data_IF_558808641130
#
_entry.id   IF_558808641130
#
_cell.length_a   1.000
_cell.length_b   1.000
_cell.length_c   1.000
_cell.angle_alpha   90.00
_cell.angle_beta   90.00
_cell.angle_gamma   90.00
#
_symmetry.space_group_name_H-M   'P 1'
#
loop_
_entity.id
_entity.type
_entity.pdbx_description
1 polymer ?
#
# COMPACT_ATOMS: atom_id res chain seq x y z
N UNK A 1 22.66 21.27 43.76
CA UNK A 1 22.26 20.72 42.59
C UNK A 1 22.39 19.78 41.96
N UNK A 2 21.65 19.17 42.02
CA UNK A 2 21.91 16.85 41.79
C UNK A 2 22.07 17.09 40.41
N UNK A 3 23.31 16.17 40.06
CA UNK A 3 24.08 15.70 38.86
C UNK A 3 23.27 14.18 38.56
N UNK A 4 22.27 14.29 39.29
CA UNK A 4 21.19 13.10 38.67
C UNK A 4 20.24 13.23 37.74
N UNK A 5 19.83 14.54 37.92
CA UNK A 5 18.67 14.97 37.50
C UNK A 5 18.94 14.80 35.19
N UNK A 6 19.81 15.51 35.24
CA UNK A 6 20.46 15.54 34.04
C UNK A 6 20.99 14.38 33.32
N UNK A 7 21.14 13.66 33.88
CA UNK A 7 21.65 12.27 33.18
C UNK A 7 20.47 11.12 32.79
N UNK A 8 19.54 11.13 33.80
CA UNK A 8 18.05 10.49 33.75
C UNK A 8 17.29 11.18 32.23
N UNK A 9 17.20 12.59 32.00
CA UNK A 9 16.61 13.45 31.35
C UNK A 9 17.72 13.08 29.66
N UNK A 10 19.02 12.86 29.54
CA UNK A 10 19.23 12.34 28.00
C UNK A 10 19.60 11.10 27.69
N UNK A 11 18.93 10.16 28.82
CA UNK A 11 18.56 8.65 28.30
C UNK A 11 17.33 8.71 27.92
N UNK A 12 16.14 9.66 28.47
CA UNK A 12 14.64 9.21 28.11
C UNK A 12 15.15 10.13 26.65
N UNK A 13 15.88 11.04 26.53
CA UNK A 13 15.72 11.82 24.83
C UNK A 13 16.36 10.61 24.32
N UNK A 14 17.48 9.83 24.53
CA UNK A 14 18.01 8.79 23.22
C UNK A 14 17.11 7.40 23.05
N UNK A 15 16.10 7.07 24.54
CA UNK A 15 15.54 5.82 23.95
C UNK A 15 13.79 6.78 23.24
N UNK A 16 13.88 8.39 23.19
CA UNK A 16 12.85 8.02 22.68
C UNK A 16 13.03 8.53 20.81
N UNK A 17 14.77 9.08 20.72
CA UNK A 17 15.25 8.56 19.37
C UNK A 17 15.18 7.30 18.80
N UNK A 18 15.83 6.06 19.48
CA UNK A 18 16.07 5.24 19.14
C UNK A 18 14.54 4.27 19.19
N UNK A 19 13.62 4.50 20.03
CA UNK A 19 12.02 4.16 19.43
C UNK A 19 11.48 4.72 18.61
N UNK A 20 11.71 6.07 17.86
CA UNK A 20 11.01 6.79 17.12
C UNK A 20 11.68 6.06 15.67
N UNK A 21 12.76 5.84 15.94
CA UNK A 21 13.35 5.15 14.35
C UNK A 21 12.95 3.35 14.04
N UNK A 22 12.72 2.81 15.44
CA UNK A 22 11.48 1.47 15.27
C UNK A 22 10.16 1.94 14.41
N UNK A 23 9.48 3.32 14.96
CA UNK A 23 8.28 3.88 14.28
C UNK A 23 8.51 4.17 12.64
N UNK A 24 9.94 4.36 12.15
CA UNK A 24 9.87 4.84 10.52
C UNK A 24 9.92 2.89 9.95
N UNK A 25 8.74 2.53 10.40
CA UNK A 25 8.40 1.16 9.66
C UNK A 25 9.00 1.28 8.06
N UNK A 26 10.06 0.68 7.45
CA UNK A 26 10.15 0.97 6.08
C UNK A 26 8.76 0.51 5.18
N UNK A 27 7.95 1.54 4.91
CA UNK A 27 6.50 1.77 3.78
C UNK A 27 6.67 0.77 3.32
N UNK A 28 5.85 -0.55 3.02
CA UNK A 28 5.87 -1.94 2.79
C UNK A 28 5.02 -1.50 1.77
N UNK A 29 5.44 -1.45 0.14
CA UNK A 29 5.20 -0.74 -0.97
C UNK A 29 4.91 -1.86 -1.81
N UNK A 30 3.91 -2.27 -2.52
CA UNK A 30 3.31 -2.72 -4.04
C UNK A 30 3.80 -2.14 -5.46
N UNK A 31 4.39 -1.65 -5.14
CA UNK A 31 5.04 -1.10 -6.50
C UNK A 31 5.38 -2.43 -7.27
N UNK A 32 6.19 -2.96 -6.88
CA UNK A 32 6.59 -3.77 -8.06
C UNK A 32 6.15 -4.78 -8.02
N UNK A 33 4.57 -4.89 -7.30
CA UNK A 33 4.10 -6.14 -8.06
C UNK A 33 2.25 -5.78 -8.89
N UNK A 34 2.12 -4.24 -9.02
CA UNK A 34 1.38 -3.68 -9.67
C UNK A 34 1.24 -4.05 -11.43
N UNK A 35 2.38 -4.06 -11.57
CA UNK A 35 2.00 -4.86 -13.20
C UNK A 35 1.99 -6.04 -13.52
N UNK A 36 1.80 -6.88 -12.16
CA UNK A 36 1.62 -8.31 -12.03
C UNK A 36 -0.05 -8.24 -12.16
N UNK A 37 -0.37 -7.58 -11.33
CA UNK A 37 -1.52 -7.65 -10.74
C UNK A 37 -2.58 -6.89 -11.84
N UNK A 38 -2.16 -5.39 -12.76
CA UNK A 38 -2.64 -5.71 -14.25
C UNK A 38 -3.23 -6.46 -14.75
N UNK A 39 -1.78 -7.17 -15.55
CA UNK A 39 -2.38 -8.79 -16.11
C UNK A 39 -3.01 -10.15 -15.73
N UNK A 40 -2.83 -9.46 -13.95
CA UNK A 40 -3.64 -10.66 -13.44
C UNK A 40 -5.41 -10.32 -14.05
N UNK A 41 -5.85 -9.54 -13.72
CA UNK A 41 -7.10 -8.65 -14.09
C UNK A 41 -7.67 -8.87 -15.29
N UNK A 42 -6.74 -8.33 -16.03
CA UNK A 42 -6.81 -9.01 -18.12
C UNK A 42 -7.14 -9.66 -18.50
N UNK A 43 -6.24 -10.75 -17.61
CA UNK A 43 -6.35 -12.30 -17.95
C UNK A 43 -7.46 -12.60 -17.48
N UNK A 44 -7.52 -12.83 -16.01
CA UNK A 44 -9.20 -13.08 -15.70
C UNK A 44 -10.15 -12.74 -15.78
N UNK A 45 -10.41 -11.44 -16.35
CA UNK A 45 -11.74 -10.59 -16.79
C UNK A 45 -11.84 -10.04 -17.75
N UNK A 46 -10.85 -10.52 -18.88
CA UNK A 46 -10.83 -10.43 -20.37
C UNK A 46 -11.27 -9.06 -20.60
N UNK A 47 -10.55 -8.06 -19.60
CA UNK A 47 -10.48 -6.66 -19.95
C UNK A 47 -9.10 -6.08 -20.38
N UNK A 48 -9.12 -4.90 -20.63
CA UNK A 48 -7.66 -4.37 -21.38
C UNK A 48 -7.25 -3.20 -19.87
N UNK A 49 -6.24 -2.87 -19.13
CA UNK A 49 -6.23 -1.64 -18.46
C UNK A 49 -5.19 -0.76 -19.20
N UNK A 50 -5.80 0.19 -18.83
CA UNK A 50 -5.47 1.66 -19.66
C UNK A 50 -4.22 2.42 -18.84
N UNK A 51 -3.96 2.04 -17.36
CA UNK A 51 -3.60 3.25 -16.60
C UNK A 51 -3.64 2.66 -15.12
N UNK A 52 -2.40 2.47 -13.91
CA UNK A 52 -3.05 2.41 -12.98
C UNK A 52 -2.46 4.03 -11.92
N UNK A 53 -2.63 4.03 -10.93
CA UNK A 53 -2.55 4.96 -10.05
C UNK A 53 -2.37 4.25 -8.28
N UNK A 54 -0.93 4.57 -7.94
CA UNK A 54 -0.43 4.15 -6.75
C UNK A 54 -0.09 5.13 -5.50
N UNK A 55 -0.58 5.64 -4.73
CA UNK A 55 0.16 6.31 -3.52
C UNK A 55 0.03 5.94 -2.56
N UNK A 56 1.21 6.02 -1.71
CA UNK A 56 1.46 6.04 0.01
C UNK A 56 1.50 6.97 0.55
N UNK A 57 0.61 7.25 1.50
CA UNK A 57 0.69 8.45 2.27
C UNK A 57 0.59 7.95 4.09
N UNK A 58 1.63 8.10 4.92
CA UNK A 58 1.88 7.48 5.92
C UNK A 58 1.73 5.98 5.69
N UNK A 59 1.01 5.33 6.02
CA UNK A 59 0.56 3.79 5.88
C UNK A 59 -1.00 3.52 5.29
N UNK A 60 -1.40 4.19 4.54
CA UNK A 60 -2.70 4.51 3.82
C UNK A 60 -1.99 4.05 2.39
N UNK A 61 -2.77 2.81 1.78
CA UNK A 61 -2.34 2.45 0.49
C UNK A 61 -3.75 2.72 -0.23
N UNK A 62 -3.54 3.37 -1.37
CA UNK A 62 -4.33 3.53 -2.30
C UNK A 62 -4.00 2.92 -4.10
N UNK A 63 -4.92 2.47 -4.26
CA UNK A 63 -4.73 1.48 -5.61
C UNK A 63 -5.50 1.31 -6.62
N UNK A 64 -5.46 2.21 -7.82
CA UNK A 64 -7.07 2.68 -8.79
C UNK A 64 -6.21 1.70 -9.72
N UNK A 65 -7.24 0.91 -10.98
CA UNK A 65 -6.83 0.48 -11.98
C UNK A 65 -8.24 1.15 -12.95
N UNK A 66 -7.57 1.67 -13.99
CA UNK A 66 -8.30 2.50 -15.09
C UNK A 66 -8.65 1.19 -16.37
N UNK A 67 -9.77 1.26 -16.15
CA UNK A 67 -10.20 0.52 -17.70
C UNK A 67 -10.12 0.74 -18.85
N UNK A 68 -9.66 0.48 -19.89
CA UNK A 68 -9.75 0.82 -21.23
C UNK A 68 -11.02 1.19 -21.68
N UNK A 69 -11.50 2.47 -22.44
CA UNK A 69 -12.65 2.76 -23.12
C UNK A 69 -13.51 1.56 -23.54
N UNK A 70 -12.80 0.93 -24.63
CA UNK A 70 -13.15 -0.20 -25.30
C UNK A 70 -13.68 -1.14 -24.78
N UNK A 71 -12.89 -1.69 -23.54
CA UNK A 71 -13.15 -2.52 -22.40
C UNK A 71 -14.73 -3.18 -22.58
N UNK A 72 -15.06 -4.10 -23.05
CA UNK A 72 -16.08 -4.44 -22.85
C UNK A 72 -16.46 -5.46 -21.44
N UNK A 73 -15.75 -5.19 -20.71
CA UNK A 73 -16.01 -5.93 -19.38
C UNK A 73 -16.58 -5.68 -18.04
N UNK A 74 -17.53 -6.12 -17.55
CA UNK A 74 -18.20 -5.39 -16.55
C UNK A 74 -17.90 -5.95 -14.79
N UNK A 75 -16.09 -5.36 -15.13
CA UNK A 75 -15.32 -6.13 -13.65
C UNK A 75 -15.85 -4.87 -12.51
N UNK A 76 -16.39 -5.03 -11.72
CA UNK A 76 -16.44 -4.36 -10.49
C UNK A 76 -15.61 -4.21 -9.55
N UNK A 77 -15.46 -3.15 -9.11
CA UNK A 77 -14.34 -2.57 -7.71
C UNK A 77 -14.40 -4.22 -6.93
N UNK A 78 -15.60 -4.56 -6.24
CA UNK A 78 -15.40 -5.67 -5.47
C UNK A 78 -14.65 -7.05 -6.13
N UNK A 79 -15.12 -6.84 -7.18
CA UNK A 79 -14.79 -8.40 -8.01
C UNK A 79 -13.11 -8.08 -7.91
N UNK A 80 -13.01 -7.55 -8.50
CA UNK A 80 -11.20 -7.37 -8.92
C UNK A 80 -10.61 -7.36 -7.53
N UNK A 81 -11.11 -6.50 -6.40
CA UNK A 81 -10.53 -6.53 -4.83
C UNK A 81 -9.94 -8.00 -4.27
N UNK A 82 -11.61 -8.94 -4.38
CA UNK A 82 -11.55 -10.19 -4.26
C UNK A 82 -10.59 -10.86 -4.90
N UNK A 83 -11.14 -10.92 -6.59
CA UNK A 83 -9.74 -11.58 -6.77
C UNK A 83 -8.20 -11.22 -6.98
N UNK A 84 -7.70 -10.03 -6.31
CA UNK A 84 -6.52 -9.35 -5.93
C UNK A 84 -6.22 -10.42 -4.59
N UNK A 85 -6.88 -9.88 -3.87
CA UNK A 85 -6.72 -10.17 -2.37
C UNK A 85 -6.29 -11.79 -2.10
N UNK A 86 -6.63 -12.68 -3.27
CA UNK A 86 -6.45 -13.85 -3.13
C UNK A 86 -5.49 -14.61 -4.22
N UNK A 87 -5.01 -13.75 -4.53
CA UNK A 87 -3.55 -13.87 -5.33
C UNK A 87 -2.31 -13.04 -4.98
N UNK A 88 -2.45 -12.13 -4.54
CA UNK A 88 -1.37 -10.84 -3.87
C UNK A 88 -1.28 -11.34 -2.41
N UNK A 89 -0.19 -11.74 -1.99
CA UNK A 89 -0.23 -11.49 0.03
C UNK A 89 -0.43 -9.57 0.33
N UNK A 90 0.68 -9.03 -0.66
CA UNK A 90 0.76 -8.00 -0.30
C UNK A 90 -0.63 -6.70 -0.62
N UNK A 91 -1.79 -7.13 -1.33
CA UNK A 91 -2.20 -6.67 -1.84
C UNK A 91 -3.48 -6.08 -0.23
N UNK A 92 -3.64 -6.75 0.69
CA UNK A 92 -3.40 -6.52 2.12
C UNK A 92 -3.17 -4.86 2.86
N UNK A 93 -2.26 -4.76 2.22
CA UNK A 93 -1.61 -3.21 2.71
C UNK A 93 -2.91 -2.37 1.86
N UNK A 94 -3.40 -2.38 0.45
CA UNK A 94 -4.29 -1.56 -0.30
C UNK A 94 -5.21 -1.65 0.72
N UNK A 95 -5.86 -0.15 1.41
CA UNK A 95 -7.12 0.16 1.96
C UNK A 95 -8.15 1.05 1.62
N UNK A 96 -7.14 1.62 0.44
CA UNK A 96 -8.73 2.66 -0.75
C UNK A 96 -8.32 2.00 -1.97
N UNK A 97 -9.01 1.23 -2.65
CA UNK A 97 -9.33 0.14 -4.53
C UNK A 97 -10.45 0.94 -5.19
N UNK A 98 -9.93 1.22 -6.21
CA UNK A 98 -11.31 1.20 -7.26
C UNK A 98 -10.56 0.40 -8.50
N UNK A 99 -11.99 0.27 -9.49
CA UNK A 99 -11.71 0.09 -10.74
C UNK A 99 -12.45 1.65 -11.11
N UNK A 100 -11.91 1.68 -12.20
CA UNK A 100 -12.28 3.58 -13.02
C UNK A 100 -12.57 3.10 -14.51
#
# INVERSE_FOLDING_TARGET
MSKSKTLFSGIIIILFFAFGSLFTGTEESIVSEIDEMEMALEEHFNCEINGSFYYIMFNHHRLNFTLALESTSKLTTQEAQMYLSSKFENFDLVDDFEIL
#
